data_IF_682571638816
#
_entry.id   IF_682571638816
#
_cell.length_a   1.000
_cell.length_b   1.000
_cell.length_c   1.000
_cell.angle_alpha   90.00
_cell.angle_beta   90.00
_cell.angle_gamma   90.00
#
_symmetry.space_group_name_H-M   'P 1'
#
loop_
_entity.id
_entity.type
_entity.pdbx_description
1 polymer ?
#
# COMPACT_ATOMS: atom_id res chain seq x y z
N UNK A 1 -9.09 5.73 8.05
CA UNK A 1 -8.54 5.86 6.72
C UNK A 1 -7.49 6.97 5.92
N UNK A 2 -6.64 6.99 5.86
CA UNK A 2 -6.01 8.02 5.87
C UNK A 2 -6.84 8.61 4.32
N UNK A 3 -7.91 9.55 4.07
CA UNK A 3 -7.98 9.80 3.10
C UNK A 3 -7.75 10.10 1.71
N UNK A 4 -6.34 10.14 1.50
CA UNK A 4 -5.73 10.84 0.42
C UNK A 4 -4.82 9.75 0.10
N UNK A 5 -5.00 8.64 0.29
CA UNK A 5 -4.34 7.47 -0.45
C UNK A 5 -4.22 7.89 -2.15
N UNK A 6 -2.99 7.76 -2.64
CA UNK A 6 -2.88 8.38 -4.03
C UNK A 6 -3.71 6.52 -5.22
N UNK A 7 -3.75 6.70 -6.12
CA UNK A 7 -4.46 5.95 -6.92
C UNK A 7 -3.95 4.57 -7.33
N UNK A 8 -2.43 4.85 -7.09
CA UNK A 8 -1.41 3.65 -7.09
C UNK A 8 -1.65 2.86 -5.69
N UNK A 9 -1.41 3.30 -4.94
CA UNK A 9 -1.67 3.16 -2.92
C UNK A 9 -2.96 1.96 -3.20
N UNK A 10 -3.76 2.66 -3.41
CA UNK A 10 -5.03 1.86 -3.71
C UNK A 10 -4.97 0.65 -4.41
N UNK A 11 -4.37 0.48 -5.73
CA UNK A 11 -4.40 -0.43 -6.43
C UNK A 11 -3.84 -1.37 -5.79
N UNK A 12 -2.05 -1.34 -5.33
CA UNK A 12 -1.20 -2.11 -4.49
C UNK A 12 -2.07 -2.98 -3.02
N UNK A 13 -2.86 -2.02 -2.34
CA UNK A 13 -3.99 -2.42 -1.60
C UNK A 13 -4.27 -4.03 -1.75
N UNK A 14 -5.40 -3.46 -3.38
CA UNK A 14 -6.27 -4.42 -3.60
C UNK A 14 -5.11 -5.96 -4.22
N UNK A 15 -4.24 -5.59 -4.44
CA UNK A 15 -3.70 -6.60 -4.71
C UNK A 15 -2.62 -7.30 -3.19
N UNK A 16 -2.57 -6.69 -2.48
CA UNK A 16 -2.20 -7.23 -1.21
C UNK A 16 -3.33 -8.49 -0.53
N UNK A 17 -4.66 -7.83 -0.93
CA UNK A 17 -6.11 -8.44 -0.73
C UNK A 17 -6.16 -9.87 -1.34
N UNK A 18 -6.07 -10.10 -2.44
CA UNK A 18 -6.34 -10.63 -3.50
C UNK A 18 -5.18 -11.97 -3.20
N UNK A 19 -3.80 -11.49 -2.54
CA UNK A 19 -3.06 -12.49 -2.47
C UNK A 19 -3.24 -13.93 -1.70
N UNK A 20 -2.90 -14.78 -1.89
CA UNK A 20 -3.27 -16.14 -1.32
C UNK A 20 -2.07 -16.42 -0.41
N UNK A 21 -0.83 -16.12 -0.72
CA UNK A 21 0.00 -16.70 -0.11
C UNK A 21 0.78 -15.81 0.38
N UNK A 22 1.67 -16.22 1.69
CA UNK A 22 2.38 -15.28 2.44
C UNK A 22 3.16 -14.53 2.21
N UNK A 23 4.05 -15.04 0.99
CA UNK A 23 4.86 -14.36 0.31
C UNK A 23 4.74 -13.24 -0.58
N UNK A 24 3.11 -13.46 -1.29
CA UNK A 24 2.19 -12.56 -1.88
C UNK A 24 2.21 -11.52 -1.08
N UNK A 25 1.73 -11.82 -0.44
CA UNK A 25 0.93 -10.97 0.63
C UNK A 25 2.06 -10.04 1.07
N UNK A 26 3.15 -10.41 1.49
CA UNK A 26 4.46 -9.75 2.56
C UNK A 26 4.79 -8.69 0.93
N UNK A 27 5.09 -9.32 -0.43
CA UNK A 27 5.40 -8.00 -1.11
C UNK A 27 4.57 -7.30 -1.46
N UNK A 28 3.40 -7.64 -1.91
CA UNK A 28 1.93 -6.65 -1.70
C UNK A 28 2.31 -5.44 -0.96
N UNK A 29 2.68 -5.81 0.34
CA UNK A 29 2.41 -5.14 1.19
C UNK A 29 3.37 -4.01 1.58
N UNK A 30 4.76 -4.78 1.26
CA UNK A 30 6.09 -3.61 0.62
C UNK A 30 6.13 -2.56 -0.60
N UNK A 31 5.28 -3.38 -1.14
CA UNK A 31 4.91 -2.27 -2.95
C UNK A 31 3.83 -1.41 -2.43
N UNK A 32 2.68 -1.26 -1.11
CA UNK A 32 2.00 -0.40 -0.94
C UNK A 32 2.61 0.91 0.32
N UNK A 33 3.61 -0.03 0.72
CA UNK A 33 4.06 0.91 1.95
C UNK A 33 4.80 1.92 0.85
N UNK A 34 5.81 1.35 -0.09
CA UNK A 34 6.55 2.36 -0.99
C UNK A 34 5.79 3.55 -1.80
N UNK A 35 4.19 3.14 -1.78
CA UNK A 35 3.52 3.60 -2.83
C UNK A 35 2.45 5.37 -2.02
N UNK A 36 2.94 4.52 -0.64
CA UNK A 36 2.00 5.42 0.32
C UNK A 36 3.09 6.93 0.85
N UNK A 37 2.22 7.70 0.25
CA UNK A 37 3.89 8.92 0.42
C UNK A 37 3.51 8.99 1.65
N UNK A 38 4.89 9.80 1.78
CA UNK A 38 5.07 10.52 3.41
C UNK A 38 4.26 11.59 3.84
N UNK A 39 3.56 11.60 4.99
CA UNK A 39 3.02 12.63 5.34
C UNK A 39 3.90 14.11 5.35
N UNK A 40 3.81 15.02 4.72
CA UNK A 40 4.84 16.32 4.80
C UNK A 40 3.89 17.16 6.04
N UNK A 41 3.65 15.99 6.77
CA UNK A 41 3.28 17.22 8.28
C UNK A 41 4.22 17.00 9.69
N UNK A 42 5.23 16.20 9.23
CA UNK A 42 6.43 16.14 10.91
C UNK A 42 7.92 16.14 9.94
N UNK A 43 7.99 17.11 9.37
CA UNK A 43 9.63 17.44 9.20
C UNK A 43 9.56 19.81 9.57
#
# INVERSE_FOLDING_TARGET
MVTNLPAEAKAKWLKYMEAKTTEEKIKALEEFLSAVPKHKGTE
#
